data_IF_859556025414
#
_entry.id   IF_859556025414
#
_cell.length_a   1.000
_cell.length_b   1.000
_cell.length_c   1.000
_cell.angle_alpha   90.00
_cell.angle_beta   90.00
_cell.angle_gamma   90.00
#
_symmetry.space_group_name_H-M   'P 1'
#
loop_
_entity.id
_entity.type
_entity.pdbx_description
1 polymer ?
#
# COMPACT_ATOMS: atom_id res chain seq x y z
N UNK A 1 -19.64 -17.22 -5.06
CA UNK A 1 -18.52 -18.11 -4.21
C UNK A 1 -18.14 -16.81 -3.10
N UNK A 2 -17.81 -17.02 -2.08
CA UNK A 2 -17.17 -16.11 -1.13
C UNK A 2 -15.71 -15.69 -1.40
N UNK A 3 -15.80 -14.66 -1.56
CA UNK A 3 -14.20 -14.02 -1.79
C UNK A 3 -13.20 -14.23 -0.85
N UNK A 4 -11.68 -14.75 -0.90
CA UNK A 4 -11.18 -14.72 0.01
C UNK A 4 -10.19 -13.70 0.78
N UNK A 5 -10.15 -13.97 1.67
CA UNK A 5 -9.53 -12.84 2.45
C UNK A 5 -8.30 -13.21 3.39
N UNK A 6 -8.02 -11.83 3.14
CA UNK A 6 -6.26 -11.91 4.21
C UNK A 6 -6.48 -11.02 5.29
N UNK A 7 -5.32 -11.15 6.59
CA UNK A 7 -5.51 -10.17 7.02
C UNK A 7 -4.02 -9.41 6.76
N UNK A 8 -4.37 -7.95 7.08
CA UNK A 8 -3.46 -7.13 6.99
C UNK A 8 -2.95 -6.47 8.64
N UNK A 9 -2.09 -5.95 8.75
CA UNK A 9 -1.74 -5.03 9.84
C UNK A 9 -2.00 -3.94 9.73
N UNK A 10 -1.01 -2.83 10.80
CA UNK A 10 -1.23 -1.38 10.81
C UNK A 10 -0.21 -1.32 11.77
N UNK A 11 1.06 -0.25 10.63
CA UNK A 11 2.40 -0.14 12.10
C UNK A 11 1.70 0.75 12.72
N UNK A 12 0.91 1.65 12.76
CA UNK A 12 0.66 2.85 13.85
C UNK A 12 -0.22 2.01 15.04
N UNK A 13 -1.06 0.36 15.07
CA UNK A 13 -1.14 0.16 15.65
C UNK A 13 -1.24 -1.51 15.46
N UNK A 14 0.35 -1.51 16.30
CA UNK A 14 0.60 -2.96 16.91
C UNK A 14 0.03 -3.72 16.83
N UNK A 15 -0.39 -5.26 16.66
CA UNK A 15 -1.02 -5.98 17.10
C UNK A 15 -2.47 -5.90 16.36
N UNK A 16 -2.99 -5.21 16.35
CA UNK A 16 -4.12 -5.27 15.62
C UNK A 16 -4.25 -5.51 13.69
N UNK A 17 -5.18 -6.47 13.47
CA UNK A 17 -5.60 -6.88 12.38
C UNK A 17 -6.48 -6.57 11.85
N UNK A 18 -6.76 -6.83 10.27
CA UNK A 18 -8.27 -6.31 9.60
C UNK A 18 -8.13 -7.55 8.64
N UNK A 19 -9.48 -8.11 7.99
CA UNK A 19 -9.79 -8.88 6.98
C UNK A 19 -9.91 -8.15 5.73
N UNK A 20 -9.01 -8.21 4.71
CA UNK A 20 -9.67 -7.57 3.29
C UNK A 20 -9.51 -8.31 2.13
N UNK A 21 -10.01 -8.05 1.06
CA UNK A 21 -10.41 -8.89 -0.03
C UNK A 21 -8.59 -9.33 -0.43
N UNK A 22 -8.76 -10.45 -0.35
CA UNK A 22 -7.14 -11.23 -1.18
C UNK A 22 -6.51 -10.62 -2.47
N UNK A 23 -7.29 -10.91 -3.52
CA UNK A 23 -7.56 -10.45 -4.81
C UNK A 23 -7.22 -9.41 -4.76
N UNK A 24 -7.93 -8.46 -3.93
CA UNK A 24 -7.19 -6.51 -4.40
C UNK A 24 -6.11 -6.49 -3.60
N UNK A 25 -5.75 -7.30 -2.18
CA UNK A 25 -4.82 -6.59 -1.76
C UNK A 25 -3.18 -6.99 -2.28
N UNK A 26 -3.74 -8.64 -2.86
CA UNK A 26 -2.44 -9.47 -3.94
C UNK A 26 -2.29 -7.56 -4.88
N UNK A 27 -3.32 -7.65 -5.28
CA UNK A 27 -2.61 -6.62 -6.61
C UNK A 27 -2.45 -4.99 -6.37
N UNK A 28 -3.24 -4.89 -4.91
CA UNK A 28 -2.38 -3.54 -4.73
C UNK A 28 -0.79 -3.56 -4.20
N UNK A 29 -0.93 -4.67 -3.59
CA UNK A 29 0.73 -4.89 -2.96
C UNK A 29 1.32 -5.15 -4.26
N UNK A 30 1.24 -5.84 -5.15
CA UNK A 30 2.09 -6.14 -5.82
C UNK A 30 2.62 -4.50 -6.88
N UNK A 31 1.66 -3.91 -7.05
CA UNK A 31 2.02 -2.89 -7.70
C UNK A 31 2.50 -1.48 -6.67
N UNK A 32 2.60 -1.39 -5.24
CA UNK A 32 3.04 -0.78 -4.84
C UNK A 32 4.98 -1.18 -4.45
N UNK A 33 4.70 -2.53 -4.98
CA UNK A 33 6.46 -2.78 -4.37
C UNK A 33 6.96 -2.66 -5.84
N UNK A 34 6.24 -2.67 -6.47
CA UNK A 34 6.88 -2.78 -7.93
C UNK A 34 7.24 -0.85 -8.07
N UNK A 35 6.32 -0.41 -8.20
CA UNK A 35 6.58 1.82 -7.64
C UNK A 35 7.54 1.76 -7.09
N UNK A 36 7.83 1.24 -6.20
CA UNK A 36 8.62 2.49 -5.15
C UNK A 36 9.85 1.65 -5.03
N UNK A 37 10.79 3.17 -5.15
CA UNK A 37 12.17 2.74 -5.47
C UNK A 37 12.98 2.19 -4.02
N UNK A 38 13.97 1.65 -4.36
CA UNK A 38 14.86 1.17 -3.04
C UNK A 38 15.54 2.33 -2.62
N UNK A 39 15.88 3.30 -3.33
CA UNK A 39 16.99 3.95 -3.09
C UNK A 39 15.95 5.17 -2.64
N UNK A 40 16.88 5.82 -0.77
CA UNK A 40 16.41 7.25 0.16
C UNK A 40 16.12 8.34 -1.06
N UNK A 41 15.33 9.46 -0.96
CA UNK A 41 14.41 9.60 0.06
C UNK A 41 13.12 8.77 -0.43
N UNK A 42 12.81 8.10 -1.29
CA UNK A 42 11.54 7.22 -1.87
C UNK A 42 10.57 8.46 -2.60
N UNK A 43 9.29 7.92 -1.88
CA UNK A 43 8.45 9.16 -3.19
C UNK A 43 7.34 9.55 -1.40
N UNK A 44 6.89 10.67 -1.80
CA UNK A 44 5.75 11.47 -1.03
C UNK A 44 4.70 10.48 -1.34
N UNK A 45 3.59 10.57 -0.30
CA UNK A 45 2.26 9.61 -0.51
C UNK A 45 1.31 10.57 -1.63
N UNK A 46 0.93 11.81 -2.04
CA UNK A 46 1.02 12.17 -3.23
C UNK A 46 1.48 11.54 -4.96
N UNK A 47 2.53 11.38 -4.80
CA UNK A 47 3.14 10.72 -5.59
C UNK A 47 3.10 8.98 -5.88
N UNK A 48 3.51 8.21 -4.64
CA UNK A 48 2.29 7.32 -4.40
C UNK A 48 1.26 7.00 -5.04
N UNK A 49 0.16 7.96 -4.77
CA UNK A 49 -1.18 7.23 -4.86
C UNK A 49 -1.17 8.00 -6.60
N UNK A 50 -0.49 9.05 -7.34
CA UNK A 50 -0.47 8.81 -8.51
C UNK A 50 -0.38 7.89 -9.51
N UNK A 51 1.25 7.06 -9.05
CA UNK A 51 1.07 6.19 -9.57
C UNK A 51 0.64 4.70 -9.10
N UNK A 52 0.04 4.79 -8.20
CA UNK A 52 -1.45 3.53 -8.31
C UNK A 52 -2.39 3.56 -8.75
N UNK A 53 -2.83 5.26 -8.97
CA UNK A 53 -3.87 4.76 -10.22
C UNK A 53 -3.61 4.84 -11.08
N UNK A 54 -2.17 5.13 -11.98
CA UNK A 54 -1.97 4.44 -13.37
C UNK A 54 -1.93 3.14 -13.32
N UNK A 55 -1.20 2.81 -12.27
CA UNK A 55 -0.70 1.00 -12.18
C UNK A 55 -2.18 0.27 -11.93
N UNK A 56 -3.31 0.76 -11.35
CA UNK A 56 -4.61 -0.13 -11.10
C UNK A 56 -5.56 0.25 -11.81
N UNK A 57 -6.37 -1.41 -12.34
CA UNK A 57 -7.46 -0.96 -12.75
C UNK A 57 -8.79 -0.51 -12.26
N UNK A 58 -9.38 0.36 -13.05
CA UNK A 58 -10.75 0.97 -12.49
C UNK A 58 -11.45 -0.28 -11.97
N UNK A 59 -11.79 -1.19 -13.04
CA UNK A 59 -12.31 -2.30 -12.91
C UNK A 59 -12.83 -2.93 -11.74
N UNK A 60 -11.43 -2.73 -10.85
CA UNK A 60 -11.09 -3.34 -9.79
C UNK A 60 -10.85 -2.46 -8.77
N UNK A 61 -10.54 -1.35 -8.73
CA UNK A 61 -10.36 -0.59 -7.92
C UNK A 61 -11.57 0.77 -8.37
N UNK A 62 -12.69 1.06 -8.29
CA UNK A 62 -13.12 2.15 -8.83
C UNK A 62 -13.32 3.35 -7.89
N UNK A 63 -13.23 4.64 -8.49
CA UNK A 63 -13.11 5.88 -7.95
C UNK A 63 -12.27 5.91 -6.28
N UNK A 64 -12.69 6.87 -5.76
CA UNK A 64 -11.67 6.83 -4.64
C UNK A 64 -11.19 5.74 -3.65
N UNK A 65 -11.55 4.03 -4.28
CA UNK A 65 -11.17 3.26 -3.34
C UNK A 65 -8.88 3.14 -3.94
N UNK A 66 -8.84 2.94 -4.74
CA UNK A 66 -7.24 3.35 -4.81
C UNK A 66 -6.74 3.79 -3.71
N UNK A 67 -7.51 4.85 -2.74
CA UNK A 67 -6.51 5.32 -1.80
C UNK A 67 -6.47 4.88 -0.49
N UNK A 68 -7.60 3.92 -0.26
CA UNK A 68 -8.06 3.15 0.38
C UNK A 68 -7.30 2.18 0.47
N UNK A 69 -6.59 2.01 -0.55
CA UNK A 69 -6.17 0.17 -0.41
C UNK A 69 -4.66 1.05 -0.50
N UNK A 70 -4.10 1.91 -1.17
CA UNK A 70 -2.93 2.41 -1.09
C UNK A 70 -2.57 3.02 0.59
N UNK A 71 -3.07 3.14 1.32
CA UNK A 71 -3.26 3.31 2.65
C UNK A 71 -3.02 2.23 3.30
N UNK A 72 -4.00 1.36 3.11
CA UNK A 72 -4.30 -0.44 3.80
C UNK A 72 -2.82 -0.94 3.64
N UNK A 73 -2.40 -1.14 1.75
CA UNK A 73 -1.16 -1.77 1.97
C UNK A 73 0.19 -1.25 2.65
N UNK A 74 0.61 0.16 2.36
CA UNK A 74 1.41 0.72 2.94
C UNK A 74 1.67 0.75 4.56
N UNK A 75 0.39 0.49 5.07
CA UNK A 75 0.45 0.26 6.39
C UNK A 75 0.79 -1.38 6.67
N UNK A 76 0.67 -1.86 6.02
CA UNK A 76 0.69 -3.42 6.05
C UNK A 76 2.47 -3.91 5.80
N UNK A 77 2.71 -3.25 4.82
CA UNK A 77 4.25 -3.57 4.57
C UNK A 77 4.52 -2.49 5.19
N UNK A 78 4.67 -1.73 6.17
CA UNK A 78 5.79 -1.05 6.95
C UNK A 78 5.65 -1.80 8.15
N UNK A 79 4.27 -2.68 8.76
CA UNK A 79 4.38 -3.39 9.78
C UNK A 79 5.43 -4.38 9.84
N UNK A 80 5.25 -5.05 8.33
CA UNK A 80 5.92 -6.36 7.54
C UNK A 80 7.43 -6.33 7.43
N UNK A 81 7.71 -4.67 7.76
CA UNK A 81 9.34 -4.45 7.14
C UNK A 81 10.02 -4.62 5.99
N UNK A 82 9.06 -4.25 5.29
CA UNK A 82 8.97 -4.22 3.66
C UNK A 82 8.87 -2.84 2.82
N UNK A 83 8.01 -2.02 3.38
CA UNK A 83 8.27 -0.79 3.35
C UNK A 83 8.64 0.17 4.63
N UNK A 84 9.44 1.03 4.05
CA UNK A 84 10.24 2.13 5.02
C UNK A 84 9.76 3.54 5.23
N UNK A 85 9.45 4.34 6.05
CA UNK A 85 9.11 5.52 6.03
C UNK A 85 9.73 6.18 6.46
N UNK A 86 10.62 7.41 5.58
CA UNK A 86 11.31 8.18 5.87
C UNK A 86 10.95 9.20 6.41
N UNK A 87 11.86 9.85 7.45
CA UNK A 87 11.64 11.04 8.54
C UNK A 87 11.34 12.22 7.88
N UNK A 88 11.42 12.37 6.71
CA UNK A 88 10.96 13.59 5.85
C UNK A 88 9.87 14.54 6.03
N UNK A 89 9.99 15.78 5.30
CA UNK A 89 8.91 16.60 4.89
C UNK A 89 8.89 17.45 3.27
N UNK A 90 7.48 16.50 3.06
CA UNK A 90 7.08 15.46 3.51
C UNK A 90 7.23 14.30 3.64
N UNK A 91 6.84 13.32 4.26
CA UNK A 91 6.80 11.67 4.61
C UNK A 91 7.31 11.59 3.17
N UNK A 92 7.78 10.44 3.09
CA UNK A 92 8.38 9.45 1.90
C UNK A 92 8.44 7.96 2.13
N UNK A 93 8.63 7.26 1.25
CA UNK A 93 8.52 5.72 1.28
C UNK A 93 9.02 4.79 0.35
N UNK A 94 10.00 4.21 0.80
CA UNK A 94 10.58 3.48 -0.17
C UNK A 94 10.48 1.91 0.13
N UNK A 95 10.98 0.86 -0.52
CA UNK A 95 11.15 -0.79 -0.75
C UNK A 95 12.46 -0.70 0.37
N UNK A 96 11.98 -1.33 0.99
CA UNK A 96 13.55 -2.21 2.02
C UNK A 96 14.74 -2.65 1.04
#
# INVERSE_FOLDING_TARGET
MASEKIEVENVNHPGKTNRVDAAKYRAARAAMLKLLPKKAPGMTQHEMMVAMRDALPESLFPGTTTSWWMKTVQLDLEAKGLVVREATKPLRWRKK
#
